data_IF_138316096923
#
_entry.id   IF_138316096923
#
_cell.length_a   1.000
_cell.length_b   1.000
_cell.length_c   1.000
_cell.angle_alpha   90.00
_cell.angle_beta   90.00
_cell.angle_gamma   90.00
#
_symmetry.space_group_name_H-M   'P 1'
#
loop_
_entity.id
_entity.type
_entity.pdbx_description
1 polymer ?
#
# COMPACT_ATOMS: atom_id res chain seq x y z
N UNK A 1 -24.33 -4.16 10.88
CA UNK A 1 -22.69 -4.00 11.02
C UNK A 1 -22.56 -2.76 11.00
N UNK A 2 -21.71 -1.84 12.28
CA UNK A 2 -21.02 -1.05 12.16
C UNK A 2 -19.42 -0.60 11.72
N UNK A 3 -19.21 0.37 10.89
CA UNK A 3 -18.57 0.46 10.67
C UNK A 3 -18.47 2.80 10.59
N UNK A 4 -17.22 3.18 10.22
CA UNK A 4 -16.99 4.40 10.36
C UNK A 4 -16.50 4.98 9.25
N UNK A 5 -16.64 5.56 8.41
CA UNK A 5 -16.29 7.00 7.46
C UNK A 5 -16.22 8.68 7.84
N UNK A 6 -14.74 8.91 7.88
CA UNK A 6 -14.40 10.14 7.99
C UNK A 6 -15.09 11.11 9.33
N UNK A 7 -14.69 9.85 10.33
CA UNK A 7 -15.47 10.19 11.95
C UNK A 7 -17.16 9.80 12.18
N UNK A 8 -17.64 10.03 11.02
CA UNK A 8 -18.69 9.16 11.10
C UNK A 8 -19.54 7.64 11.52
N UNK A 9 -20.14 7.90 12.24
CA UNK A 9 -20.29 6.09 12.97
C UNK A 9 -21.74 5.89 11.70
N UNK A 10 -21.70 4.68 11.00
CA UNK A 10 -22.80 4.48 10.21
C UNK A 10 -23.19 2.92 10.80
N UNK A 11 -24.40 2.70 10.90
CA UNK A 11 -24.76 1.50 11.65
C UNK A 11 -25.71 1.03 10.33
N UNK A 12 -25.73 -0.41 9.80
CA UNK A 12 -26.33 -0.87 8.50
C UNK A 12 -26.53 -2.35 8.64
N UNK A 13 -27.87 -2.91 8.35
CA UNK A 13 -27.91 -4.06 8.66
C UNK A 13 -28.64 -4.57 6.99
N UNK A 14 -28.53 -6.13 6.58
CA UNK A 14 -29.38 -6.62 5.68
C UNK A 14 -30.53 -5.99 5.41
N UNK A 15 -31.50 -5.70 6.23
CA UNK A 15 -32.66 -5.92 5.88
C UNK A 15 -32.58 -4.22 5.93
N UNK A 16 -31.73 -3.29 6.21
CA UNK A 16 -32.05 -1.53 6.21
C UNK A 16 -31.43 -1.42 4.57
N UNK A 17 -30.73 -2.19 3.47
CA UNK A 17 -30.23 -2.29 2.47
C UNK A 17 -31.30 -2.43 1.67
N UNK A 18 -31.56 -3.64 2.13
CA UNK A 18 -33.41 -3.68 1.47
C UNK A 18 -34.24 -2.39 1.41
N UNK A 19 -34.73 -2.56 2.01
CA UNK A 19 -35.53 -1.67 2.30
C UNK A 19 -35.35 -0.14 1.53
N UNK A 20 -34.01 0.19 2.00
CA UNK A 20 -34.11 1.86 1.04
C UNK A 20 -33.18 1.73 -0.38
N UNK A 21 -33.13 0.82 -0.81
CA UNK A 21 -32.94 0.39 -2.36
C UNK A 21 -34.67 0.28 -3.62
N UNK A 22 -35.44 -0.18 -2.38
CA UNK A 22 -36.94 0.23 -3.41
C UNK A 22 -36.84 1.43 -3.89
N UNK A 23 -37.63 1.45 -5.03
CA UNK A 23 -38.29 2.40 -6.05
C UNK A 23 -37.00 2.83 -6.73
N UNK A 24 -35.58 2.44 -6.47
CA UNK A 24 -34.26 3.19 -7.15
C UNK A 24 -34.35 1.65 -8.50
N UNK A 25 -33.56 2.48 -9.38
CA UNK A 25 -33.22 0.95 -10.18
C UNK A 25 -31.33 1.27 -10.57
N UNK A 26 -30.44 0.00 -10.42
CA UNK A 26 -29.17 -0.10 -10.76
C UNK A 26 -28.66 0.55 -11.43
N UNK A 27 -27.72 1.50 -11.54
CA UNK A 27 -26.72 2.20 -12.76
C UNK A 27 -25.72 1.15 -13.59
N UNK A 28 -25.33 1.15 -14.41
CA UNK A 28 -24.42 0.71 -15.35
C UNK A 28 -23.38 -0.01 -14.50
N UNK A 29 -23.05 -1.39 -15.01
CA UNK A 29 -21.91 -1.74 -13.78
C UNK A 29 -20.50 -1.79 -14.48
N UNK A 30 -19.43 -1.02 -14.45
CA UNK A 30 -18.12 -0.90 -14.75
C UNK A 30 -17.38 -2.33 -14.84
N UNK A 31 -17.57 -2.53 -13.17
CA UNK A 31 -16.21 -3.87 -12.67
C UNK A 31 -16.75 -4.59 -12.08
N UNK A 32 -17.73 -4.00 -10.95
CA UNK A 32 -17.75 -4.63 -9.71
C UNK A 32 -19.14 -4.69 -9.43
N UNK A 33 -19.83 -5.64 -8.86
CA UNK A 33 -21.56 -5.92 -8.47
C UNK A 33 -21.86 -6.67 -7.23
N UNK A 34 -22.97 -6.25 -6.63
CA UNK A 34 -23.77 -6.78 -5.23
C UNK A 34 -24.75 -7.05 -5.99
N UNK A 35 -24.93 -8.47 -5.51
CA UNK A 35 -26.48 -8.93 -6.12
C UNK A 35 -27.65 -8.62 -5.00
N UNK A 36 -28.66 -8.03 -5.07
CA UNK A 36 -30.01 -7.80 -4.43
C UNK A 36 -30.79 -8.05 -4.80
N UNK A 37 -31.66 -9.14 -4.08
CA UNK A 37 -32.75 -9.72 -5.03
C UNK A 37 -32.71 -10.08 -6.40
N UNK A 38 -31.58 -10.83 -6.61
CA UNK A 38 -31.74 -10.80 -7.95
C UNK A 38 -31.12 -9.81 -8.92
N UNK A 39 -30.75 -8.75 -8.58
CA UNK A 39 -30.51 -8.02 -9.57
C UNK A 39 -28.91 -7.03 -9.14
N UNK A 40 -28.42 -7.43 -10.10
CA UNK A 40 -26.90 -6.70 -9.97
C UNK A 40 -27.08 -5.39 -9.86
N UNK A 41 -26.20 -4.58 -8.56
CA UNK A 41 -25.82 -3.38 -8.35
C UNK A 41 -24.44 -2.84 -8.13
N UNK A 42 -24.03 -1.61 -8.73
CA UNK A 42 -22.46 -1.34 -8.16
C UNK A 42 -22.60 -1.00 -6.55
N UNK A 43 -21.28 -1.56 -6.24
CA UNK A 43 -21.16 -2.18 -4.73
C UNK A 43 -21.31 -0.39 -4.49
N UNK A 44 -21.00 1.31 -4.46
CA UNK A 44 -21.38 1.88 -4.32
C UNK A 44 -22.29 3.04 -4.27
N UNK A 45 -22.94 2.63 -4.91
CA UNK A 45 -24.40 2.64 -5.61
C UNK A 45 -25.32 2.25 -4.38
N UNK A 46 -25.48 1.20 -3.54
CA UNK A 46 -25.54 0.29 -2.63
C UNK A 46 -25.56 1.10 -1.49
N UNK A 47 -24.40 1.32 -1.13
CA UNK A 47 -24.25 1.73 0.04
C UNK A 47 -24.06 2.83 0.50
N UNK A 48 -24.05 3.90 -0.65
CA UNK A 48 -24.81 5.51 -1.06
C UNK A 48 -26.06 5.49 -0.39
N UNK A 49 -27.28 4.60 -1.21
CA UNK A 49 -28.44 4.75 -1.09
C UNK A 49 -28.53 3.89 0.57
N UNK A 50 -27.86 3.09 0.70
CA UNK A 50 -28.34 2.34 2.38
C UNK A 50 -27.86 3.36 3.36
N UNK A 51 -26.93 4.11 3.21
CA UNK A 51 -26.16 5.05 4.20
C UNK A 51 -26.89 7.11 3.95
N UNK A 52 -27.24 6.72 2.97
CA UNK A 52 -27.72 8.26 2.37
C UNK A 52 -26.80 9.09 2.32
N UNK A 53 -25.44 9.26 2.17
CA UNK A 53 -24.39 10.11 1.83
C UNK A 53 -24.59 9.92 0.28
N UNK A 54 -24.73 10.87 -0.16
CA UNK A 54 -24.94 11.51 -1.36
C UNK A 54 -23.63 11.19 -2.11
N UNK A 55 -22.23 11.89 -1.48
CA UNK A 55 -21.08 11.55 -2.05
C UNK A 55 -20.56 10.22 -2.17
N UNK A 56 -20.50 9.90 -3.54
CA UNK A 56 -20.08 8.30 -3.44
C UNK A 56 -18.18 7.80 -3.63
N UNK A 57 -18.01 9.78 -3.62
CA UNK A 57 -16.28 9.57 -3.46
C UNK A 57 -15.45 9.31 -2.16
N UNK A 58 -16.16 9.33 -1.27
CA UNK A 58 -16.10 9.16 0.56
C UNK A 58 -16.05 7.35 0.19
N UNK A 59 -17.24 6.44 -0.38
CA UNK A 59 -16.94 5.17 -0.42
C UNK A 59 -15.70 4.63 -1.25
N UNK A 60 -15.18 3.93 -0.65
CA UNK A 60 -13.72 2.84 -1.84
C UNK A 60 -14.55 1.45 -2.08
N UNK A 61 -14.61 1.45 -3.23
CA UNK A 61 -15.49 0.13 -4.30
C UNK A 61 -14.91 -0.95 -3.68
N UNK A 62 -13.98 -1.61 -2.70
CA UNK A 62 -13.38 -2.77 -1.80
C UNK A 62 -13.98 -2.57 -0.48
N UNK A 63 -13.88 -1.03 -0.35
CA UNK A 63 -15.06 -1.32 1.23
C UNK A 63 -16.35 -1.37 0.90
N UNK A 64 -16.19 -0.94 0.00
CA UNK A 64 -18.03 -1.67 0.01
C UNK A 64 -18.42 -2.59 -0.76
N UNK A 65 -17.66 -3.30 -0.99
CA UNK A 65 -18.05 -4.87 -1.40
C UNK A 65 -17.78 -5.60 -0.07
N UNK A 66 -16.19 -5.44 0.52
CA UNK A 66 -16.31 -6.46 2.09
C UNK A 66 -17.26 -5.60 2.92
N UNK A 67 -18.07 -4.55 2.94
CA UNK A 67 -19.29 -4.31 3.84
C UNK A 67 -20.33 -4.96 3.58
N UNK A 68 -20.72 -5.31 2.39
CA UNK A 68 -21.80 -6.12 1.71
C UNK A 68 -22.00 -7.40 1.65
N UNK A 69 -20.55 -7.87 1.35
CA UNK A 69 -20.03 -9.38 2.06
C UNK A 69 -19.98 -9.52 3.30
N UNK A 70 -19.75 -8.92 3.98
CA UNK A 70 -20.21 -8.95 5.73
C UNK A 70 -21.27 -8.94 6.06
N UNK A 71 -22.34 -8.25 5.64
CA UNK A 71 -24.05 -7.96 5.57
C UNK A 71 -24.62 -9.58 5.05
N UNK A 72 -23.70 -10.41 4.15
CA UNK A 72 -24.38 -12.16 3.67
C UNK A 72 -24.95 -11.29 2.01
N UNK A 73 -24.57 -10.41 1.33
CA UNK A 73 -24.66 -10.36 -0.37
C UNK A 73 -23.62 -10.72 -0.57
N UNK A 74 -24.20 -11.58 -2.02
CA UNK A 74 -23.26 -12.05 -3.32
C UNK A 74 -22.32 -10.75 -3.91
N UNK A 75 -21.21 -11.00 -3.80
CA UNK A 75 -20.69 -9.83 -4.34
C UNK A 75 -19.32 -10.53 -5.56
N UNK A 76 -19.56 -9.96 -6.61
CA UNK A 76 -18.73 -10.57 -7.66
C UNK A 76 -17.74 -9.55 -8.54
N UNK A 77 -17.10 -9.70 -9.36
CA UNK A 77 -15.98 -8.73 -10.35
C UNK A 77 -15.32 -9.41 -11.84
N UNK A 78 -15.15 -8.63 -13.20
CA UNK A 78 -15.16 -9.41 -13.94
C UNK A 78 -15.80 -8.17 -15.24
N UNK A 79 -14.74 -8.49 -16.11
CA UNK A 79 -14.99 -7.65 -17.42
C UNK A 79 -16.22 -8.04 -17.71
N UNK A 80 -17.14 -6.93 -18.00
CA UNK A 80 -18.95 -7.21 -18.38
C UNK A 80 -18.50 -7.48 -19.87
N UNK A 81 -19.02 -8.81 -20.26
CA UNK A 81 -19.95 -9.45 -21.24
C UNK A 81 -21.22 -10.15 -20.82
N UNK A 82 -22.14 -9.46 -21.02
CA UNK A 82 -23.73 -10.05 -20.72
C UNK A 82 -23.54 -12.07 -21.44
N UNK A 83 -23.97 -12.44 -20.45
CA UNK A 83 -24.49 -14.07 -20.83
C UNK A 83 -25.43 -13.87 -19.31
N UNK A 84 -27.06 -13.72 -19.33
CA UNK A 84 -27.96 -14.48 -19.23
C UNK A 84 -29.43 -13.66 -20.54
N UNK A 85 -29.53 -14.44 -21.79
CA UNK A 85 -30.32 -14.93 -21.86
C UNK A 85 -30.14 -15.41 -23.76
N UNK A 86 -30.41 -17.27 -23.95
CA UNK A 86 -30.86 -17.70 -24.66
C UNK A 86 -30.40 -18.80 -25.24
N UNK A 87 -31.43 -20.32 -25.86
CA UNK A 87 -31.29 -21.14 -25.30
C UNK A 87 -30.24 -22.14 -25.86
N UNK A 88 -29.78 -23.67 -25.52
CA UNK A 88 -28.91 -24.28 -26.63
C UNK A 88 -29.34 -24.48 -28.61
N UNK A 89 -28.54 -24.84 -28.74
CA UNK A 89 -28.27 -25.08 -29.91
C UNK A 89 -26.85 -25.83 -30.31
N UNK A 90 -26.77 -27.56 -30.69
CA UNK A 90 -25.92 -28.55 -30.60
C UNK A 90 -24.95 -27.78 -32.21
N UNK A 91 -23.73 -27.73 -31.36
CA UNK A 91 -22.39 -29.38 -32.23
C UNK A 91 -22.34 -28.65 -33.75
N UNK A 92 -20.51 -29.73 -33.53
CA UNK A 92 -20.39 -29.12 -34.96
C UNK A 92 -19.28 -28.18 -35.45
N UNK A 93 -18.07 -27.75 -34.96
CA UNK A 93 -17.14 -28.59 -35.48
C UNK A 93 -15.32 -28.28 -35.20
N UNK A 94 -15.53 -29.69 -34.32
CA UNK A 94 -13.81 -29.60 -33.96
C UNK A 94 -12.55 -29.80 -35.55
N UNK A 95 -11.52 -29.16 -35.06
CA UNK A 95 -10.36 -29.76 -36.65
C UNK A 95 -9.92 -29.15 -37.46
N UNK A 96 -9.46 -27.71 -37.67
CA UNK A 96 -8.54 -27.18 -38.81
C UNK A 96 -8.56 -25.77 -37.84
N UNK A 97 -7.34 -25.71 -37.16
CA UNK A 97 -5.81 -25.39 -37.43
C UNK A 97 -5.24 -25.22 -36.99
N UNK A 98 -4.28 -26.23 -36.10
CA UNK A 98 -2.76 -26.15 -35.61
C UNK A 98 -1.73 -25.46 -36.48
N UNK A 99 -1.40 -24.40 -35.77
CA UNK A 99 0.18 -23.79 -36.01
C UNK A 99 -0.67 -22.47 -36.57
N UNK A 100 -0.06 -21.37 -36.03
CA UNK A 100 0.82 -19.74 -35.65
C UNK A 100 0.43 -19.16 -34.24
N UNK A 101 0.83 -19.65 -33.32
CA UNK A 101 1.66 -18.65 -32.62
C UNK A 101 2.46 -17.71 -32.57
N UNK A 102 2.06 -16.84 -33.35
CA UNK A 102 3.59 -15.46 -33.47
C UNK A 102 3.76 -15.06 -31.94
N UNK A 103 4.93 -15.03 -31.32
CA UNK A 103 5.04 -14.64 -30.40
C UNK A 103 5.31 -13.03 -30.45
N UNK A 104 4.39 -12.52 -29.24
CA UNK A 104 4.55 -10.52 -28.92
C UNK A 104 5.54 -10.76 -27.88
N UNK A 105 6.83 -10.34 -28.53
CA UNK A 105 8.03 -10.14 -27.43
C UNK A 105 7.93 -9.34 -26.66
N UNK A 106 7.94 -10.02 -25.02
CA UNK A 106 8.16 -9.30 -23.53
C UNK A 106 8.95 -7.98 -23.43
N UNK A 107 9.80 -7.33 -24.96
CA UNK A 107 11.30 -6.88 -25.24
C UNK A 107 10.96 -5.52 -25.15
N UNK A 108 10.21 -4.67 -24.34
CA UNK A 108 10.53 -3.07 -24.51
C UNK A 108 11.33 -2.79 -23.13
N UNK A 109 11.40 -3.38 -22.12
CA UNK A 109 12.07 -3.19 -20.98
C UNK A 109 12.97 -2.68 -20.50
N UNK A 110 13.81 -2.81 -21.68
CA UNK A 110 15.40 -2.37 -22.14
C UNK A 110 15.44 -1.22 -22.63
N UNK A 111 14.50 -0.19 -23.30
CA UNK A 111 14.81 0.64 -24.09
C UNK A 111 15.15 1.97 -23.30
N UNK A 112 15.61 2.70 -23.18
CA UNK A 112 16.56 3.99 -22.25
C UNK A 112 15.10 5.14 -22.82
N UNK A 113 14.51 5.57 -21.88
CA UNK A 113 13.38 6.92 -22.10
C UNK A 113 14.25 7.56 -22.74
N UNK A 114 13.56 8.26 -23.97
CA UNK A 114 14.44 9.67 -24.31
C UNK A 114 13.60 10.54 -23.84
N UNK A 115 12.25 10.97 -23.87
CA UNK A 115 11.87 12.50 -23.31
C UNK A 115 10.34 11.56 -22.18
N UNK A 116 10.50 12.51 -21.11
CA UNK A 116 9.96 12.41 -19.85
C UNK A 116 8.58 13.49 -20.05
N UNK A 117 7.49 13.34 -20.12
CA UNK A 117 5.65 14.10 -19.55
C UNK A 117 5.53 13.53 -17.90
N UNK A 118 5.86 14.83 -17.22
CA UNK A 118 4.46 14.50 -16.08
C UNK A 118 3.65 15.40 -15.80
N UNK A 119 2.55 14.89 -15.19
CA UNK A 119 1.26 15.68 -15.29
C UNK A 119 0.80 16.99 -14.32
N UNK A 120 0.47 18.31 -14.48
CA UNK A 120 0.40 18.88 -13.69
C UNK A 120 -0.82 18.33 -12.39
N UNK A 121 -0.75 19.32 -11.48
CA UNK A 121 -1.52 18.75 -10.32
C UNK A 121 -2.63 20.19 -9.62
N UNK A 122 -3.42 19.81 -8.94
CA UNK A 122 -4.10 21.48 -8.57
C UNK A 122 -3.60 22.21 -7.40
N UNK A 123 -2.72 21.83 -6.37
CA UNK A 123 -1.79 22.71 -5.70
C UNK A 123 -0.72 23.43 -6.31
N UNK A 124 -1.00 25.06 -6.69
CA UNK A 124 0.03 25.48 -7.24
C UNK A 124 0.54 27.20 -6.39
N UNK A 125 0.95 27.58 -6.52
CA UNK A 125 1.77 28.83 -6.39
C UNK A 125 0.57 29.82 -6.51
N UNK A 126 0.40 30.95 -5.37
CA UNK A 126 -0.31 32.38 -5.22
C UNK A 126 0.21 33.17 -6.53
N UNK A 127 1.29 33.07 -6.87
CA UNK A 127 1.45 34.00 -8.11
C UNK A 127 2.46 33.63 -9.50
N UNK A 128 2.69 33.97 -10.41
CA UNK A 128 2.97 33.43 -11.26
C UNK A 128 4.74 32.76 -11.28
N UNK A 129 5.34 31.88 -11.83
CA UNK A 129 6.65 31.54 -11.75
C UNK A 129 6.89 30.62 -13.13
N UNK A 130 8.32 30.15 -13.10
CA UNK A 130 8.68 28.96 -14.02
C UNK A 130 7.33 27.44 -13.43
N UNK A 131 7.29 27.32 -15.37
CA UNK A 131 6.45 26.24 -14.74
C UNK A 131 6.81 24.95 -13.78
N UNK A 132 7.90 24.15 -13.69
CA UNK A 132 8.17 22.90 -12.87
C UNK A 132 8.46 24.17 -11.01
N UNK A 133 8.36 25.09 -11.23
CA UNK A 133 8.08 26.05 -9.68
C UNK A 133 6.77 26.10 -9.00
N UNK A 134 5.98 26.24 -10.50
CA UNK A 134 4.51 26.73 -9.87
C UNK A 134 3.91 25.74 -9.29
N UNK A 135 3.48 24.35 -9.42
CA UNK A 135 2.89 23.25 -8.64
C UNK A 135 3.55 22.64 -7.34
N UNK A 136 3.08 22.60 -6.75
CA UNK A 136 3.95 22.55 -5.02
C UNK A 136 3.01 21.57 -4.72
N UNK A 137 2.52 20.65 -4.63
CA UNK A 137 2.01 19.07 -4.24
C UNK A 137 3.18 18.11 -4.15
N UNK A 138 3.00 17.39 -2.97
CA UNK A 138 4.05 16.25 -2.85
C UNK A 138 4.69 15.40 -3.81
N UNK A 139 3.56 15.01 -4.72
CA UNK A 139 3.54 13.64 -5.56
C UNK A 139 4.14 15.08 -6.94
N UNK A 140 3.78 15.98 -7.19
CA UNK A 140 4.39 16.67 -8.19
C UNK A 140 6.20 17.34 -7.90
N UNK A 141 6.51 17.36 -6.77
CA UNK A 141 7.74 17.68 -6.34
C UNK A 141 8.63 16.15 -6.87
N UNK A 142 8.11 14.76 -6.67
CA UNK A 142 8.24 13.97 -6.57
C UNK A 142 8.62 13.55 -8.17
N UNK A 143 7.22 13.94 -8.96
CA UNK A 143 7.07 13.62 -10.70
C UNK A 143 8.80 14.54 -11.08
N UNK A 144 8.92 15.70 -10.63
CA UNK A 144 9.64 16.71 -11.00
C UNK A 144 11.18 15.84 -10.98
N UNK A 145 11.33 15.97 -9.86
CA UNK A 145 12.83 15.06 -8.87
C UNK A 145 12.74 13.69 -9.82
N UNK A 146 12.41 13.30 -9.97
CA UNK A 146 12.43 11.63 -11.25
C UNK A 146 12.47 12.33 -12.46
N UNK A 147 11.96 13.38 -12.84
CA UNK A 147 12.40 14.07 -14.26
C UNK A 147 13.63 14.47 -14.56
N UNK A 148 14.08 15.30 -13.53
CA UNK A 148 15.71 15.80 -13.46
C UNK A 148 16.04 15.09 -13.13
N UNK A 149 15.69 13.73 -12.60
CA UNK A 149 17.22 12.66 -12.16
C UNK A 149 17.16 11.87 -13.66
N UNK A 150 16.20 11.92 -14.20
CA UNK A 150 16.55 10.82 -15.35
C UNK A 150 17.40 11.80 -16.66
N UNK A 151 17.93 12.61 -16.27
CA UNK A 151 18.71 13.08 -17.67
C UNK A 151 18.08 13.31 -19.13
N UNK A 152 16.94 13.66 -19.03
CA UNK A 152 16.23 13.51 -20.62
C UNK A 152 15.57 15.05 -20.61
N UNK A 153 14.87 15.19 -21.45
CA UNK A 153 14.40 16.20 -21.96
C UNK A 153 12.95 15.41 -21.41
N UNK A 154 12.47 17.18 -20.57
CA UNK A 154 10.97 16.46 -20.00
C UNK A 154 9.91 18.02 -20.00
N UNK A 155 8.75 17.51 -20.02
CA UNK A 155 7.65 18.56 -20.24
C UNK A 155 6.54 18.43 -18.79
N UNK A 156 5.79 19.43 -18.55
CA UNK A 156 4.41 19.07 -18.17
C UNK A 156 3.37 19.46 -18.91
N UNK A 157 2.88 18.07 -18.38
CA UNK A 157 1.12 18.15 -19.50
C UNK A 157 0.13 19.20 -18.61
N UNK A 158 -0.43 20.51 -19.21
CA UNK A 158 -1.15 21.04 -18.55
C UNK A 158 -2.13 21.22 -19.06
N UNK A 159 -3.49 20.85 -18.52
CA UNK A 159 -4.66 20.70 -18.58
C UNK A 159 -5.50 22.13 -19.82
N UNK A 160 -4.84 23.38 -19.23
CA UNK A 160 -4.93 24.80 -19.39
C UNK A 160 -3.87 25.22 -20.85
N UNK A 161 -2.75 24.85 -20.93
CA UNK A 161 -1.65 25.18 -21.64
C UNK A 161 -0.82 24.22 -22.63
N UNK A 162 -1.30 23.18 -22.35
CA UNK A 162 -1.14 21.59 -23.08
C UNK A 162 0.05 21.42 -22.92
N UNK A 163 1.12 21.35 -23.31
CA UNK A 163 2.73 21.23 -22.89
C UNK A 163 3.27 22.65 -22.64
N UNK A 164 4.10 22.62 -21.29
CA UNK A 164 4.93 23.86 -20.88
C UNK A 164 6.28 23.13 -20.49
N UNK A 165 7.33 24.06 -21.08
CA UNK A 165 8.61 23.75 -20.82
C UNK A 165 9.08 24.29 -19.23
N UNK A 166 9.84 23.32 -18.42
CA UNK A 166 10.14 23.27 -17.17
C UNK A 166 10.11 24.76 -16.94
N UNK A 167 11.24 25.48 -17.89
CA UNK A 167 11.22 27.24 -17.62
C UNK A 167 10.78 28.22 -17.56
N UNK A 168 9.61 27.86 -18.38
CA UNK A 168 8.34 28.72 -19.13
C UNK A 168 7.56 29.40 -18.27
N UNK A 169 7.32 30.51 -18.08
CA UNK A 169 6.51 31.65 -16.84
C UNK A 169 5.25 30.88 -17.09
N UNK A 170 4.30 30.57 -15.91
CA UNK A 170 3.26 30.89 -16.26
C UNK A 170 2.33 31.08 -14.75
N UNK A 171 1.21 31.95 -15.59
CA UNK A 171 0.39 32.21 -13.95
C UNK A 171 -0.56 31.15 -13.16
N UNK A 172 -0.94 31.39 -12.00
CA UNK A 172 -1.81 30.33 -11.72
C UNK A 172 -2.77 30.16 -12.09
N UNK A 173 -3.36 28.64 -12.33
CA UNK A 173 -4.98 28.70 -13.34
C UNK A 173 -5.58 27.77 -12.84
N UNK A 174 -7.02 27.61 -12.90
CA UNK A 174 -7.83 26.26 -12.06
C UNK A 174 -8.31 25.88 -14.08
N UNK A 175 -8.03 24.51 -13.92
CA UNK A 175 -8.81 23.35 -15.56
C UNK A 175 -8.29 22.12 -15.00
N UNK A 176 -9.46 21.52 -15.25
CA UNK A 176 -9.11 19.88 -14.70
C UNK A 176 -9.68 19.31 -16.13
N UNK A 177 -8.68 18.52 -17.06
CA UNK A 177 -8.89 17.94 -18.09
C UNK A 177 -9.98 16.99 -17.83
N UNK A 178 -9.96 16.19 -17.54
CA UNK A 178 -11.56 15.19 -17.43
C UNK A 178 -12.83 16.11 -17.62
N UNK A 179 -13.05 17.25 -16.81
CA UNK A 179 -14.15 17.95 -16.53
C UNK A 179 -14.74 19.09 -18.21
N UNK A 180 -13.64 18.56 -19.05
CA UNK A 180 -13.56 19.70 -20.32
C UNK A 180 -14.00 18.16 -21.20
N UNK A 181 -14.80 19.32 -22.30
CA UNK A 181 -15.51 18.76 -23.20
C UNK A 181 -14.48 17.04 -24.53
N UNK A 182 -15.32 16.32 -24.57
CA UNK A 182 -14.56 15.51 -25.80
C UNK A 182 -13.61 15.98 -26.77
N UNK A 183 -14.35 17.05 -27.18
CA UNK A 183 -13.55 17.95 -28.52
C UNK A 183 -12.33 18.85 -28.03
N UNK A 184 -12.54 19.46 -27.02
CA UNK A 184 -11.49 20.58 -26.12
C UNK A 184 -10.62 19.44 -26.25
N UNK A 185 -10.82 18.01 -25.61
CA UNK A 185 -9.98 16.83 -25.24
C UNK A 185 -9.09 16.57 -26.58
N UNK A 186 -9.44 16.51 -27.40
CA UNK A 186 -8.85 16.13 -28.66
C UNK A 186 -8.22 16.97 -29.13
N UNK A 187 -8.65 18.38 -29.69
CA UNK A 187 -7.83 19.36 -30.03
C UNK A 187 -6.80 19.78 -28.84
N UNK A 188 -6.48 19.35 -27.61
CA UNK A 188 -5.65 19.62 -26.52
C UNK A 188 -4.29 18.76 -26.97
N UNK A 189 -5.24 17.63 -27.08
CA UNK A 189 -3.79 16.63 -27.16
C UNK A 189 -3.33 16.76 -28.43
N UNK A 190 -4.01 16.92 -29.67
CA UNK A 190 -3.27 17.63 -31.01
C UNK A 190 -2.24 18.85 -30.97
N UNK A 191 -2.60 19.55 -29.90
CA UNK A 191 -1.81 20.64 -29.73
C UNK A 191 -0.23 20.18 -28.95
N UNK A 192 -0.50 19.43 -27.79
CA UNK A 192 0.55 18.85 -27.37
C UNK A 192 1.69 18.20 -28.03
N UNK A 193 1.17 17.19 -28.88
CA UNK A 193 1.88 17.01 -29.47
C UNK A 193 2.67 17.59 -30.93
N UNK A 194 1.99 18.11 -30.95
CA UNK A 194 2.59 19.43 -32.46
C UNK A 194 3.40 19.90 -31.59
N UNK A 195 3.28 20.31 -30.14
CA UNK A 195 4.17 21.59 -29.34
C UNK A 195 5.62 20.43 -28.55
N UNK A 196 5.44 19.37 -28.62
CA UNK A 196 6.84 18.03 -28.64
C UNK A 196 7.10 17.80 -29.86
N UNK A 197 6.21 17.31 -30.99
CA UNK A 197 7.38 17.48 -32.27
C UNK A 197 8.32 19.04 -32.06
N UNK A 198 7.63 19.90 -31.49
CA UNK A 198 8.29 21.48 -32.57
C UNK A 198 9.47 21.42 -31.70
N UNK A 199 9.45 20.45 -30.34
CA UNK A 199 10.27 20.98 -29.70
C UNK A 199 11.62 20.04 -29.44
N UNK A 200 11.08 18.29 -29.49
CA UNK A 200 12.30 17.23 -29.69
C UNK A 200 12.37 16.61 -31.48
N UNK A 201 12.05 17.46 -32.33
CA UNK A 201 11.98 17.05 -33.70
C UNK A 201 10.74 15.98 -34.00
N UNK A 202 11.77 15.02 -35.31
CA UNK A 202 10.14 13.76 -35.49
C UNK A 202 10.27 12.80 -34.42
N UNK A 203 9.11 12.52 -33.76
CA UNK A 203 8.63 11.41 -32.83
C UNK A 203 8.37 9.72 -33.01
N UNK A 204 9.38 9.34 -34.66
CA UNK A 204 9.04 7.97 -34.72
C UNK A 204 9.96 7.49 -34.02
N UNK A 205 9.83 6.73 -33.57
CA UNK A 205 10.45 5.78 -32.60
C UNK A 205 11.47 5.83 -31.51
N UNK A 206 10.43 7.13 -31.21
CA UNK A 206 10.74 7.87 -30.12
C UNK A 206 10.11 7.20 -28.71
N UNK A 207 11.01 6.85 -27.62
CA UNK A 207 10.31 6.48 -26.23
C UNK A 207 10.11 7.41 -25.65
N UNK A 208 8.57 7.53 -25.32
CA UNK A 208 7.90 8.42 -24.25
C UNK A 208 7.29 7.85 -22.89
N UNK A 209 8.21 8.33 -21.83
CA UNK A 209 7.65 7.80 -20.08
C UNK A 209 6.29 9.45 -19.80
N UNK A 210 5.49 8.68 -19.74
CA UNK A 210 4.42 9.27 -18.94
C UNK A 210 3.74 9.64 -17.51
N UNK A 211 4.03 10.43 -17.26
CA UNK A 211 3.70 10.50 -15.51
C UNK A 211 2.23 10.88 -15.26
N UNK A 212 1.21 10.76 -15.84
CA UNK A 212 0.22 11.45 -15.51
C UNK A 212 -1.21 10.98 -15.32
N UNK A 213 -2.12 11.39 -14.56
CA UNK A 213 -3.56 10.92 -14.85
C UNK A 213 -3.59 10.22 -16.16
N UNK A 214 -4.90 9.05 -15.63
CA UNK A 214 -5.56 8.43 -16.83
C UNK A 214 -5.97 9.26 -18.06
N UNK A 215 -6.96 10.40 -17.48
CA UNK A 215 -7.29 11.29 -18.36
C UNK A 215 -6.29 11.75 -19.99
N UNK A 216 -5.17 11.86 -19.25
CA UNK A 216 -4.19 12.81 -19.88
C UNK A 216 -3.54 11.69 -20.52
N UNK A 217 -3.20 10.58 -20.13
CA UNK A 217 -2.31 9.90 -20.92
C UNK A 217 -3.39 9.15 -22.16
N UNK A 218 -4.70 8.75 -21.85
CA UNK A 218 -5.53 8.24 -22.67
C UNK A 218 -6.22 9.32 -23.83
N UNK A 219 -5.81 10.87 -23.53
CA UNK A 219 -5.85 11.66 -24.61
C UNK A 219 -4.94 11.63 -25.61
N UNK A 220 -3.67 11.81 -24.93
CA UNK A 220 -1.95 12.01 -25.64
C UNK A 220 -1.88 10.65 -26.36
N UNK A 221 -2.23 9.35 -26.03
CA UNK A 221 -1.89 7.59 -26.62
C UNK A 221 -2.01 7.51 -28.13
N UNK A 222 -3.39 7.75 -28.26
CA UNK A 222 -3.51 8.10 -30.10
C UNK A 222 -2.64 9.09 -31.00
N UNK A 223 -2.65 10.23 -30.72
CA UNK A 223 -1.68 10.60 -31.96
C UNK A 223 -0.68 10.87 -31.24
N UNK A 224 0.15 10.88 -30.02
CA UNK A 224 1.37 10.01 -30.43
C UNK A 224 1.85 8.86 -31.05
N UNK A 225 1.17 8.26 -30.86
CA UNK A 225 1.24 6.30 -31.76
C UNK A 225 1.02 6.77 -32.94
N UNK A 226 0.19 7.48 -33.79
CA UNK A 226 -0.03 7.81 -35.10
C UNK A 226 1.13 8.87 -35.90
N UNK A 227 2.09 9.17 -34.97
CA UNK A 227 3.68 9.93 -35.20
C UNK A 227 4.75 8.53 -34.87
N UNK A 228 4.67 7.43 -34.76
CA UNK A 228 5.52 6.51 -34.30
C UNK A 228 6.57 6.71 -33.15
N UNK A 229 5.87 7.44 -32.29
CA UNK A 229 6.07 7.77 -30.82
C UNK A 229 5.68 6.03 -29.94
N UNK A 230 6.52 5.38 -28.95
CA UNK A 230 6.49 4.73 -27.92
C UNK A 230 6.06 5.24 -27.07
N UNK A 231 4.80 5.02 -26.39
CA UNK A 231 4.59 5.31 -24.86
C UNK A 231 4.55 4.61 -23.81
N UNK A 232 4.89 4.99 -22.63
CA UNK A 232 5.64 3.77 -21.90
C UNK A 232 4.67 4.75 -20.01
N UNK A 233 3.82 3.95 -19.40
CA UNK A 233 3.04 4.67 -18.28
C UNK A 233 3.58 3.44 -17.35
N UNK A 234 4.46 3.74 -16.27
CA UNK A 234 4.90 3.05 -15.42
C UNK A 234 4.21 3.10 -14.32
N UNK A 235 3.07 3.96 -14.40
CA UNK A 235 2.65 4.23 -13.40
C UNK A 235 0.95 3.21 -13.42
N UNK A 236 1.16 2.91 -14.60
CA UNK A 236 -0.64 2.58 -15.00
C UNK A 236 -1.04 1.57 -14.01
N UNK A 237 -2.28 1.98 -13.91
CA UNK A 237 -3.10 1.00 -13.25
C UNK A 237 -3.00 1.29 -11.45
N UNK A 238 -1.46 1.54 -10.96
CA UNK A 238 -1.26 1.88 -9.49
C UNK A 238 -2.34 3.09 -9.22
N UNK A 239 -2.60 2.66 -7.74
CA UNK A 239 -3.36 3.78 -7.01
C UNK A 239 -2.38 4.53 -6.55
N UNK A 240 -2.72 5.87 -5.94
CA UNK A 240 -2.09 7.31 -5.86
C UNK A 240 -1.22 7.07 -4.82
N UNK A 241 -1.57 6.23 -3.61
CA UNK A 241 -0.51 5.89 -3.02
C UNK A 241 0.90 4.99 -3.62
N UNK A 242 0.58 4.20 -3.93
CA UNK A 242 1.55 3.24 -4.52
C UNK A 242 2.25 4.24 -5.89
N UNK A 243 1.68 4.83 -6.76
CA UNK A 243 2.52 5.85 -7.28
C UNK A 243 3.17 7.40 -6.52
N UNK A 244 2.79 7.44 -5.21
CA UNK A 244 4.03 8.00 -4.55
C UNK A 244 5.18 6.92 -3.95
N UNK A 245 4.96 6.03 -3.53
CA UNK A 245 5.76 4.87 -3.40
C UNK A 245 6.70 5.08 -4.49
N UNK A 246 6.32 4.61 -5.35
CA UNK A 246 7.29 4.65 -6.76
C UNK A 246 8.29 5.40 -7.01
N UNK A 247 7.94 6.90 -6.80
CA UNK A 247 9.26 7.51 -6.96
C UNK A 247 9.93 7.88 -5.55
N UNK A 248 9.53 7.38 -4.54
CA UNK A 248 10.28 7.74 -3.17
C UNK A 248 11.40 6.11 -3.44
N UNK A 249 10.82 5.39 -3.91
CA UNK A 249 12.14 3.82 -4.14
C UNK A 249 12.98 4.16 -5.38
N UNK A 250 12.77 5.38 -6.21
CA UNK A 250 13.75 5.92 -7.27
C UNK A 250 14.94 7.23 -6.50
N UNK A 251 14.03 8.16 -5.93
CA UNK A 251 15.02 9.00 -5.66
C UNK A 251 16.05 9.01 -4.86
N UNK A 252 16.38 7.75 -3.69
CA UNK A 252 17.17 7.18 -2.86
C UNK A 252 18.29 6.98 -3.53
N UNK A 253 18.77 6.43 -4.56
CA UNK A 253 20.12 5.99 -5.14
C UNK A 253 20.34 4.63 -4.81
N UNK A 254 19.50 3.84 -3.84
CA UNK A 254 20.22 2.45 -3.16
C UNK A 254 18.93 2.05 -3.76
N UNK A 255 19.61 0.75 -4.25
CA UNK A 255 18.89 -0.48 -4.93
C UNK A 255 17.70 -0.42 -4.25
N UNK A 256 16.34 -1.12 -4.74
CA UNK A 256 15.23 -2.22 -4.54
C UNK A 256 15.25 -2.37 -2.43
N UNK A 257 14.69 -1.52 -2.04
CA UNK A 257 14.36 -1.95 -0.76
C UNK A 257 13.02 -2.47 -0.72
N UNK A 258 13.13 -4.07 -0.84
CA UNK A 258 11.96 -4.45 -0.56
C UNK A 258 11.38 -3.94 0.50
N UNK A 259 9.72 -4.43 -0.20
CA UNK A 259 8.19 -4.48 1.66
C UNK A 259 8.89 -5.12 2.30
N UNK A 260 9.22 -5.39 3.56
CA UNK A 260 8.74 -5.96 4.58
C UNK A 260 7.76 -7.21 4.46
N UNK A 261 8.81 -8.44 4.26
CA UNK A 261 8.19 -9.62 4.32
C UNK A 261 8.25 -10.72 5.40
N UNK A 262 7.63 -11.78 5.70
CA UNK A 262 7.92 -12.87 6.21
C UNK A 262 9.39 -13.51 6.27
N UNK A 263 9.53 -13.89 5.15
CA UNK A 263 11.18 -14.63 4.59
C UNK A 263 12.38 -13.67 4.92
N UNK A 264 11.96 -12.28 5.21
CA UNK A 264 13.20 -11.35 5.77
C UNK A 264 13.41 -11.64 7.38
N UNK A 265 12.10 -11.77 7.69
CA UNK A 265 11.98 -11.80 9.51
C UNK A 265 11.79 -12.79 9.74
N UNK A 266 12.03 -14.21 9.11
CA UNK A 266 13.00 -15.28 9.50
C UNK A 266 14.21 -15.36 9.08
N UNK A 267 14.81 -14.95 8.38
CA UNK A 267 16.04 -14.75 8.08
C UNK A 267 16.94 -14.84 9.11
N UNK A 268 17.62 -16.32 10.04
CA UNK A 268 18.07 -15.80 11.40
C UNK A 268 19.69 -15.48 10.74
N UNK A 269 20.00 -15.71 10.13
CA UNK A 269 21.35 -14.81 9.74
C UNK A 269 21.39 -13.20 9.52
N UNK A 270 20.13 -12.56 9.70
CA UNK A 270 20.01 -11.35 9.76
C UNK A 270 19.93 -11.23 11.36
N UNK A 271 19.50 -11.89 12.29
CA UNK A 271 19.24 -11.26 13.46
C UNK A 271 20.69 -11.05 14.23
N UNK A 272 20.36 -10.05 14.95
CA UNK A 272 22.12 -9.63 15.69
C UNK A 272 22.00 -9.68 17.03
N UNK A 273 22.43 -9.19 18.08
CA UNK A 273 22.94 -9.25 19.17
C UNK A 273 22.33 -7.91 19.67
N UNK A 274 21.68 -7.73 21.01
CA UNK A 274 21.15 -6.41 21.10
C UNK A 274 22.25 -5.85 21.68
N UNK A 275 23.28 -5.90 22.29
CA UNK A 275 24.43 -5.36 21.99
C UNK A 275 25.20 -4.38 20.91
N UNK A 276 24.94 -5.43 19.83
CA UNK A 276 25.83 -4.63 18.16
C UNK A 276 24.20 -3.15 18.28
N UNK A 277 23.22 -3.72 18.41
CA UNK A 277 22.21 -2.79 17.93
C UNK A 277 21.88 -1.60 18.62
N UNK A 278 22.25 -1.62 20.09
CA UNK A 278 22.91 -0.56 20.79
C UNK A 278 23.99 0.36 20.26
N UNK A 279 25.53 -0.23 20.29
CA UNK A 279 26.33 0.06 19.67
C UNK A 279 26.16 1.20 18.42
N UNK A 280 25.73 0.51 17.50
CA UNK A 280 25.07 1.27 16.18
C UNK A 280 24.23 2.54 16.50
N UNK A 281 23.43 3.14 17.35
CA UNK A 281 23.19 3.80 18.08
C UNK A 281 21.73 4.27 16.92
N UNK A 282 21.06 3.22 16.41
CA UNK A 282 20.42 3.42 15.40
C UNK A 282 21.08 3.93 13.86
N UNK A 283 22.02 3.41 13.77
CA UNK A 283 22.15 3.46 12.39
C UNK A 283 21.22 2.71 11.48
N UNK A 284 20.95 3.26 10.34
CA UNK A 284 20.00 2.16 9.31
C UNK A 284 18.88 1.56 9.65
N UNK A 285 18.21 2.11 10.98
CA UNK A 285 16.97 2.09 11.69
C UNK A 285 16.14 2.89 12.45
N UNK A 286 16.67 3.63 12.06
CA UNK A 286 15.79 5.30 12.72
C UNK A 286 14.81 5.51 11.89
N UNK A 287 14.34 4.67 11.33
CA UNK A 287 13.08 4.46 10.20
C UNK A 287 11.70 3.79 10.80
N UNK A 288 10.55 3.87 10.27
CA UNK A 288 9.16 2.84 10.60
C UNK A 288 10.19 1.56 9.60
N UNK A 289 8.97 0.27 10.46
CA UNK A 289 9.40 -0.61 9.94
C UNK A 289 9.09 -2.20 11.14
N UNK A 290 9.35 -3.26 10.58
CA UNK A 290 8.91 -4.58 10.86
C UNK A 290 10.29 -5.26 12.08
N UNK A 291 9.69 -5.75 13.18
CA UNK A 291 11.11 -6.54 13.47
C UNK A 291 10.69 -8.00 14.15
N UNK A 292 11.52 -8.78 14.25
CA UNK A 292 11.27 -10.08 14.86
C UNK A 292 12.03 -10.20 16.04
N UNK A 293 11.95 -10.77 16.76
CA UNK A 293 12.92 -11.63 17.78
C UNK A 293 13.00 -12.97 18.05
N UNK A 294 14.24 -13.33 18.55
CA UNK A 294 14.94 -14.71 18.20
C UNK A 294 15.67 -15.03 19.73
N UNK A 295 15.09 -15.85 20.24
CA UNK A 295 15.85 -16.85 21.27
C UNK A 295 17.13 -17.89 21.59
N UNK A 296 17.95 -17.85 21.81
CA UNK A 296 18.89 -19.17 21.84
C UNK A 296 18.21 -20.10 22.15
N UNK A 297 19.45 -21.61 22.41
CA UNK A 297 18.38 -22.91 22.83
C UNK A 297 18.65 -21.90 24.59
N UNK A 298 19.49 -21.72 25.55
CA UNK A 298 19.08 -22.05 26.67
C UNK A 298 17.78 -20.63 27.26
N UNK A 299 17.85 -19.48 26.53
CA UNK A 299 16.80 -19.26 26.71
C UNK A 299 15.08 -19.70 26.45
N UNK A 300 15.24 -20.47 25.31
CA UNK A 300 14.38 -21.34 24.79
C UNK A 300 13.91 -22.11 26.10
N UNK A 301 14.93 -22.69 26.87
CA UNK A 301 14.75 -23.43 27.90
C UNK A 301 14.19 -22.77 28.93
N UNK A 302 14.62 -21.89 29.57
CA UNK A 302 14.31 -20.91 30.35
C UNK A 302 12.67 -21.04 29.89
N UNK A 303 12.35 -20.40 29.17
CA UNK A 303 10.64 -19.83 28.50
C UNK A 303 9.72 -21.16 28.66
N UNK A 304 10.67 -22.48 28.53
CA UNK A 304 10.10 -23.66 28.39
C UNK A 304 9.40 -23.87 29.81
N UNK A 305 10.15 -23.93 30.65
CA UNK A 305 10.01 -24.14 31.82
C UNK A 305 9.26 -22.99 32.96
N UNK A 306 9.23 -22.10 32.82
CA UNK A 306 7.96 -20.87 32.88
C UNK A 306 6.88 -21.47 32.32
N UNK A 307 6.54 -21.53 31.32
CA UNK A 307 5.44 -21.84 30.25
C UNK A 307 4.85 -22.82 30.76
N UNK A 308 5.22 -24.58 30.80
CA UNK A 308 5.38 -25.60 31.46
C UNK A 308 4.76 -26.14 30.10
N UNK A 309 5.39 -25.57 29.28
CA UNK A 309 4.93 -26.13 27.67
C UNK A 309 6.74 -25.75 26.98
N UNK A 310 6.39 -26.68 25.57
CA UNK A 310 7.96 -26.36 24.97
C UNK A 310 7.88 -25.16 24.01
N UNK A 311 9.14 -24.31 23.99
CA UNK A 311 9.19 -23.49 23.22
C UNK A 311 10.28 -24.26 22.41
N UNK A 312 10.55 -24.15 20.88
CA UNK A 312 11.82 -24.15 20.45
C UNK A 312 12.37 -23.03 20.42
N UNK A 313 14.32 -23.43 20.16
CA UNK A 313 14.92 -22.10 20.00
C UNK A 313 14.37 -21.49 18.77
N UNK A 314 14.80 -20.09 18.60
CA UNK A 314 14.06 -19.26 17.20
C UNK A 314 13.60 -18.33 17.27
N UNK A 315 12.49 -17.84 16.33
CA UNK A 315 11.26 -17.11 16.41
C UNK A 315 10.22 -16.91 17.21
N UNK A 316 10.51 -16.11 18.74
CA UNK A 316 9.38 -15.82 19.77
C UNK A 316 8.25 -14.58 19.65
N UNK A 317 8.79 -13.72 18.97
CA UNK A 317 7.95 -12.36 18.82
C UNK A 317 8.30 -12.17 17.82
N UNK A 318 7.16 -10.78 16.88
CA UNK A 318 7.44 -10.49 15.69
C UNK A 318 6.69 -8.96 16.10
N UNK A 319 6.43 -7.63 15.74
CA UNK A 319 5.65 -6.49 15.58
C UNK A 319 6.33 -5.16 14.83
N UNK A 320 5.34 -4.11 14.43
CA UNK A 320 5.55 -3.44 14.10
C UNK A 320 6.29 -1.70 15.17
N UNK A 321 7.22 -0.79 14.37
CA UNK A 321 7.02 0.62 14.76
C UNK A 321 6.73 1.55 13.88
N UNK A 322 6.29 2.32 14.24
CA UNK A 322 5.89 3.71 13.49
C UNK A 322 4.99 3.29 12.26
N UNK A 323 3.92 2.65 12.19
CA UNK A 323 3.06 2.63 11.51
C UNK A 323 1.75 3.54 11.59
N UNK A 324 1.37 4.43 11.12
CA UNK A 324 0.12 5.31 11.00
C UNK A 324 -0.95 4.75 11.62
N UNK A 325 -1.59 6.02 12.75
CA UNK A 325 -2.31 5.42 13.56
C UNK A 325 -4.21 5.70 12.77
N UNK A 326 -4.52 5.05 13.21
CA UNK A 326 -5.92 4.74 12.90
C UNK A 326 -6.72 5.96 12.81
N UNK A 327 -6.13 7.32 13.10
CA UNK A 327 -6.70 8.38 12.82
C UNK A 327 -6.15 9.16 11.61
N UNK A 328 -5.28 8.73 11.35
CA UNK A 328 -4.20 8.67 9.80
C UNK A 328 -3.27 9.83 10.26
N UNK A 329 -3.49 9.93 11.61
CA UNK A 329 -1.66 10.91 12.03
C UNK A 329 -0.47 9.84 11.72
N UNK A 330 0.62 10.52 11.20
CA UNK A 330 2.29 9.93 11.24
C UNK A 330 2.20 9.49 12.82
N UNK A 331 3.14 8.40 12.67
CA UNK A 331 3.36 7.66 14.33
C UNK A 331 5.08 8.22 14.06
N UNK A 332 5.41 9.17 15.05
CA UNK A 332 7.20 9.43 15.02
C UNK A 332 7.87 8.17 16.11
N UNK A 333 7.57 7.23 15.60
CA UNK A 333 8.46 5.85 16.54
C UNK A 333 9.09 5.69 14.98
N UNK A 334 10.02 4.68 15.65
CA UNK A 334 10.92 3.74 14.59
C UNK A 334 10.99 2.94 15.48
N UNK A 335 11.96 1.72 14.28
CA UNK A 335 12.36 1.11 14.99
C UNK A 335 13.75 0.69 15.95
N UNK A 336 14.42 2.05 15.71
CA UNK A 336 15.39 2.05 17.61
C UNK A 336 14.50 2.67 18.28
N UNK A 337 13.71 3.58 18.29
CA UNK A 337 12.60 4.18 19.37
C UNK A 337 12.32 2.48 19.88
N UNK A 338 11.64 1.90 19.39
CA UNK A 338 10.72 0.77 19.82
C UNK A 338 11.88 -0.34 20.42
N UNK A 339 13.10 -0.93 19.77
CA UNK A 339 13.73 -1.59 20.49
C UNK A 339 14.67 -1.22 21.51
N UNK A 340 15.52 0.05 21.15
CA UNK A 340 16.43 0.41 22.08
C UNK A 340 15.59 1.24 23.67
N UNK A 341 14.57 1.65 23.40
CA UNK A 341 13.62 2.69 24.28
C UNK A 341 12.64 1.99 25.06
N UNK A 342 11.85 1.32 24.21
CA UNK A 342 10.52 0.75 24.80
C UNK A 342 10.67 -0.80 25.06
N UNK A 343 11.45 -1.31 24.10
CA UNK A 343 11.71 -2.88 24.50
C UNK A 343 12.94 -3.59 25.62
N UNK A 344 14.02 -2.28 25.29
CA UNK A 344 15.07 -1.94 26.40
C UNK A 344 15.06 -1.12 27.18
N UNK A 345 13.98 -0.87 27.63
CA UNK A 345 13.74 0.32 28.21
C UNK A 345 13.47 -0.26 29.41
N UNK A 346 13.15 0.41 30.92
CA UNK A 346 13.09 0.02 32.24
C UNK A 346 12.08 -0.42 32.46
N UNK A 347 11.09 -0.21 31.77
CA UNK A 347 9.35 -0.62 32.22
C UNK A 347 8.89 -1.53 31.67
N UNK A 348 8.32 -2.68 31.93
CA UNK A 348 7.35 -3.55 31.42
C UNK A 348 6.12 -3.10 30.43
N UNK A 349 5.71 -2.26 31.65
CA UNK A 349 4.17 -1.30 30.67
C UNK A 349 4.18 -1.09 28.99
N UNK A 350 5.54 -0.58 28.77
CA UNK A 350 5.57 0.11 27.49
C UNK A 350 6.22 -0.93 26.48
N UNK A 351 6.30 -2.64 27.15
CA UNK A 351 6.43 -3.40 26.09
C UNK A 351 5.79 -4.57 26.22
N UNK A 352 5.32 -4.93 25.30
CA UNK A 352 4.27 -6.53 25.33
C UNK A 352 5.05 -7.87 25.31
N UNK A 353 6.07 -7.69 24.52
CA UNK A 353 7.39 -8.02 24.52
C UNK A 353 7.95 -8.76 26.29
N UNK A 354 8.34 -7.55 26.65
CA UNK A 354 8.84 -7.53 27.83
C UNK A 354 7.83 -7.87 29.08
N UNK A 355 6.24 -7.94 29.16
CA UNK A 355 5.71 -8.08 30.15
C UNK A 355 5.42 -9.64 29.89
N UNK A 356 5.18 -9.87 28.91
CA UNK A 356 5.36 -11.79 28.13
C UNK A 356 6.63 -12.58 28.98
N UNK A 357 7.56 -11.99 28.54
CA UNK A 357 8.83 -12.59 28.84
C UNK A 357 9.18 -12.98 30.54
N UNK A 358 8.83 -11.29 30.92
CA UNK A 358 9.01 -11.09 32.28
C UNK A 358 8.23 -11.93 33.27
N UNK A 359 6.60 -11.89 32.77
CA UNK A 359 5.71 -12.75 33.62
C UNK A 359 6.22 -14.58 33.24
N UNK A 360 6.41 -15.00 32.26
CA UNK A 360 7.53 -16.50 31.73
C UNK A 360 8.35 -16.55 33.22
N UNK A 361 9.48 -15.69 32.87
CA UNK A 361 10.66 -15.90 34.23
C UNK A 361 10.41 -15.38 35.25
N UNK A 362 9.17 -14.53 36.08
CA UNK A 362 9.19 -14.31 36.90
C UNK A 362 8.44 -15.88 37.85
N UNK A 363 7.46 -16.56 36.94
CA UNK A 363 7.19 -17.41 37.03
C UNK A 363 7.39 -18.63 37.40
N UNK A 364 8.72 -19.00 36.57
CA UNK A 364 9.82 -20.31 36.86
C UNK A 364 10.49 -19.96 37.92
N UNK A 365 10.72 -18.33 38.36
CA UNK A 365 11.87 -18.39 39.39
C UNK A 365 10.77 -18.17 40.67
N UNK A 366 9.67 -18.61 40.68
CA UNK A 366 8.59 -18.32 41.94
C UNK A 366 8.80 -17.04 42.65
N UNK A 367 9.09 -15.80 41.83
CA UNK A 367 9.30 -14.56 42.73
C UNK A 367 7.30 -13.72 42.50
N UNK A 368 7.66 -12.96 43.32
CA UNK A 368 6.40 -11.88 43.08
C UNK A 368 6.19 -11.33 42.38
N UNK A 369 7.16 -10.67 41.13
CA UNK A 369 7.57 -9.57 40.75
C UNK A 369 8.09 -9.94 39.51
N UNK A 370 8.06 -8.93 38.59
CA UNK A 370 8.69 -8.92 37.48
C UNK A 370 9.85 -7.92 37.88
N UNK A 371 11.38 -8.75 37.39
CA UNK A 371 12.46 -8.00 38.30
C UNK A 371 12.91 -7.16 36.69
N UNK A 372 12.76 -6.47 36.76
CA UNK A 372 13.08 -5.29 35.58
C UNK A 372 15.20 -5.59 34.87
N UNK A 373 15.59 -5.33 35.75
CA UNK A 373 17.17 -5.85 35.65
C UNK A 373 17.68 -7.14 35.54
N UNK A 374 17.09 -8.16 35.98
CA UNK A 374 17.27 -9.48 35.67
C UNK A 374 16.62 -9.60 34.11
N UNK A 375 15.48 -9.43 34.13
CA UNK A 375 15.00 -8.91 32.77
C UNK A 375 15.46 -8.69 31.67
N UNK A 376 16.27 -7.55 31.41
CA UNK A 376 16.99 -6.94 30.53
C UNK A 376 18.26 -7.60 30.55
N UNK A 377 19.23 -8.28 31.75
CA UNK A 377 20.56 -8.92 31.55
C UNK A 377 19.89 -10.05 30.65
N UNK A 378 18.73 -10.97 31.12
CA UNK A 378 18.50 -12.01 29.87
C UNK A 378 18.06 -11.61 29.02
N UNK A 379 17.37 -10.64 28.36
CA UNK A 379 17.20 -10.22 27.52
C UNK A 379 18.31 -9.38 26.34
N UNK A 380 19.58 -9.16 27.00
CA UNK A 380 20.46 -8.82 26.31
C UNK A 380 21.49 -10.34 26.18
N UNK A 381 21.54 -11.26 26.80
CA UNK A 381 22.30 -12.60 27.13
C UNK A 381 21.36 -13.29 25.41
N UNK A 382 20.68 -13.83 26.25
CA UNK A 382 19.42 -14.86 24.92
C UNK A 382 19.00 -14.26 23.70
N UNK A 383 18.70 -12.94 23.55
CA UNK A 383 18.01 -12.65 22.63
C UNK A 383 18.74 -11.54 21.56
N UNK A 384 18.73 -12.16 20.40
CA UNK A 384 18.38 -11.52 18.73
C UNK A 384 17.27 -11.44 18.37
N UNK A 385 17.88 -9.65 17.65
CA UNK A 385 16.85 -9.31 16.80
C UNK A 385 16.89 -9.16 15.32
N UNK A 386 16.07 -8.86 14.73
CA UNK A 386 15.80 -9.08 13.25
C UNK A 386 15.28 -7.20 12.92
N UNK A 387 15.45 -6.57 12.52
CA UNK A 387 15.05 -5.45 11.79
C UNK A 387 15.28 -4.83 10.43
N UNK A 388 13.56 -4.73 9.87
CA UNK A 388 13.39 -4.68 8.67
C UNK A 388 12.46 -3.10 8.35
N UNK A 389 13.80 -1.93 8.08
CA UNK A 389 13.13 -0.42 7.75
C UNK A 389 12.42 -0.75 6.88
N UNK A 390 11.45 0.13 6.30
CA UNK A 390 10.53 0.67 5.33
C UNK A 390 10.48 1.82 5.38
N UNK A 391 10.56 2.42 4.12
CA UNK A 391 10.15 3.92 3.86
C UNK A 391 8.00 4.22 3.84
N UNK A 392 7.43 3.16 3.91
CA UNK A 392 6.03 3.18 3.45
C UNK A 392 5.44 2.72 5.06
N UNK A 393 5.14 3.97 5.81
CA UNK A 393 4.60 3.41 7.33
C UNK A 393 2.81 3.10 7.01
N UNK A 394 2.06 3.66 5.90
CA UNK A 394 1.01 3.53 5.81
C UNK A 394 0.40 2.09 5.99
N UNK A 395 1.19 1.39 5.11
CA UNK A 395 1.21 -0.26 5.15
C UNK A 395 1.11 -1.04 6.17
N UNK A 396 1.83 -0.57 7.01
CA UNK A 396 2.61 -1.40 7.86
C UNK A 396 1.45 -1.81 8.71
N UNK A 397 0.19 -1.74 9.68
CA UNK A 397 -0.63 -2.48 10.27
C UNK A 397 -0.68 -3.46 9.15
N UNK A 398 -1.59 -3.45 8.12
CA UNK A 398 -1.58 -4.66 7.56
C UNK A 398 -0.64 -5.59 7.05
N UNK A 399 0.74 -4.94 6.62
CA UNK A 399 1.43 -6.31 6.49
C UNK A 399 1.36 -6.90 8.01
N UNK A 400 1.70 -6.30 9.01
CA UNK A 400 2.14 -6.80 10.49
C UNK A 400 1.18 -7.85 10.29
N UNK A 401 -0.31 -7.94 9.82
CA UNK A 401 -1.22 -8.93 9.92
C UNK A 401 -0.90 -9.90 9.45
N UNK A 402 -0.69 -10.03 7.75
CA UNK A 402 -0.33 -10.97 7.16
C UNK A 402 1.16 -11.99 7.54
N UNK A 403 2.01 -11.19 7.85
CA UNK A 403 3.32 -11.23 8.23
C UNK A 403 3.22 -12.78 9.70
N UNK A 404 2.43 -11.82 10.54
CA UNK A 404 1.92 -12.28 11.84
C UNK A 404 1.80 -13.84 11.85
N UNK A 405 0.22 -13.63 10.63
CA UNK A 405 -0.29 -15.09 10.14
C UNK A 405 0.44 -16.35 9.91
N UNK A 406 1.74 -15.48 8.98
CA UNK A 406 2.70 -16.39 8.40
C UNK A 406 3.76 -16.95 9.23
N UNK A 407 4.17 -16.32 10.38
CA UNK A 407 5.31 -16.03 11.02
C UNK A 407 4.82 -17.05 12.42
N UNK A 408 3.54 -17.14 12.46
CA UNK A 408 3.08 -17.56 13.69
C UNK A 408 3.88 -17.49 14.91
N UNK A 409 4.57 -16.64 15.60
CA UNK A 409 5.42 -16.20 16.60
C UNK A 409 4.66 -16.82 17.88
N UNK A 410 5.72 -17.40 18.83
CA UNK A 410 4.72 -18.46 20.00
C UNK A 410 3.73 -17.02 20.83
N UNK A 411 4.76 -16.30 20.92
CA UNK A 411 4.32 -14.96 22.05
C UNK A 411 3.69 -13.93 21.71
N UNK A 412 3.35 -13.86 20.35
CA UNK A 412 2.60 -12.76 20.00
C UNK A 412 1.24 -13.66 20.53
N UNK A 413 0.59 -12.46 20.87
CA UNK A 413 -1.48 -12.54 21.77
C UNK A 413 -2.28 -11.74 20.85
N UNK A 414 -1.68 -11.25 19.83
CA UNK A 414 -2.96 -10.34 19.08
C UNK A 414 -2.00 -10.76 17.53
N UNK A 415 -3.41 -10.49 16.92
CA UNK A 415 -3.53 -10.77 15.68
C UNK A 415 -2.68 -12.31 14.82
N UNK A 416 -3.39 -13.14 16.03
CA UNK A 416 -2.47 -14.88 15.61
C UNK A 416 -3.82 -15.54 16.55
N UNK A 417 -4.04 -16.49 16.07
CA UNK A 417 -4.65 -17.74 16.36
C UNK A 417 -4.29 -18.12 18.01
N UNK A 418 -5.48 -18.10 18.46
CA UNK A 418 -5.75 -19.05 20.03
C UNK A 418 -4.67 -20.31 20.02
N UNK A 419 -3.86 -20.39 20.72
CA UNK A 419 -3.13 -22.03 21.48
C UNK A 419 -3.61 -21.70 22.74
N UNK A 420 -2.79 -23.23 23.56
CA UNK A 420 -2.54 -23.31 24.87
C UNK A 420 -1.63 -22.93 25.25
N UNK A 421 -0.33 -22.56 24.57
CA UNK A 421 0.88 -21.68 25.03
C UNK A 421 0.26 -20.12 25.12
N UNK A 422 -0.19 -19.55 24.22
CA UNK A 422 -0.81 -18.41 24.13
C UNK A 422 -1.85 -18.40 25.31
N UNK A 423 -2.72 -19.30 25.78
CA UNK A 423 -3.73 -18.86 26.39
C UNK A 423 -3.17 -18.76 27.68
N UNK A 424 -1.84 -19.64 28.12
CA UNK A 424 -1.09 -20.00 29.54
C UNK A 424 -0.42 -18.71 29.73
N UNK A 425 0.21 -18.08 28.56
CA UNK A 425 1.36 -16.99 28.23
C UNK A 425 -0.33 -15.93 29.06
N UNK A 426 -1.28 -15.84 28.56
CA UNK A 426 -2.42 -14.83 29.10
C UNK A 426 -2.74 -14.57 30.16
N UNK A 427 -2.57 -15.94 30.91
CA UNK A 427 -2.92 -16.37 32.40
C UNK A 427 -1.55 -15.32 33.85
N UNK A 428 -0.47 -15.82 32.89
CA UNK A 428 1.24 -15.41 33.71
C UNK A 428 0.76 -14.22 33.14
N UNK A 429 0.63 -13.31 32.22
CA UNK A 429 0.15 -12.09 31.79
C UNK A 429 -0.22 -11.00 32.63
N UNK A 430 -1.44 -11.30 32.95
CA UNK A 430 -2.31 -11.52 34.48
C UNK A 430 -2.07 -11.59 35.65
N UNK A 431 -1.71 -12.27 36.13
CA UNK A 431 -0.97 -12.93 37.44
C UNK A 431 0.21 -11.43 37.91
N UNK A 432 1.53 -11.28 36.71
CA UNK A 432 2.82 -10.79 37.42
C UNK A 432 2.77 -9.23 36.33
N UNK A 433 1.97 -9.11 35.19
CA UNK A 433 1.99 -8.13 34.42
C UNK A 433 1.08 -7.05 34.40
#
# INVERSE_FOLDING_TARGET
>A
MRFTLDGESFELTREQVHLRLQGHAPEPIQQYWVEVEGTRWPPKQVISLATGVADRQRFQSQSARLWLQRLGFTVGGGNGSQEASRPLVRRQSAERVAQKVVDVPTSHVDRPTDVVLIGCVKSKLDQGAAAKDLYISDYFLKMRAYAEASHRPWFILSAEHGLLAPNQWVEPYERYLPDTSREYRIAWAENVVRDLEASEGPLADVVIEVHAGAAYVESITAPLSRRGAVIIDPLQGLQFGKRLSWYSQRATGRGIQAEPDADMLRDVARARPLREILDGKGAGIRAPGMYSWYVDAEGATDLSHGLGQHVEPGLIYAGLAGATRRSGAPSSNTLWGRIATMHLGKKQQFSTLRRSLGSILAHADGVAAIDEIRLTAWMLDHLRVITVPTADADTLDELETVILSELDPPLNLAKVPRTPLRVRLSELRKQYG
#
